data_IF_963334234680
#
_entry.id   IF_963334234680
#
_cell.length_a   1.000
_cell.length_b   1.000
_cell.length_c   1.000
_cell.angle_alpha   90.00
_cell.angle_beta   90.00
_cell.angle_gamma   90.00
#
_symmetry.space_group_name_H-M   'P 1'
#
loop_
_entity.id
_entity.type
_entity.pdbx_description
1 polymer ?
#
# COMPACT_ATOMS: atom_id res chain seq x y z
N UNK A 1 -37.02 40.69 -30.77
CA UNK A 1 -36.30 39.67 -30.74
C UNK A 1 -34.94 39.92 -30.74
N UNK A 2 -34.02 40.75 -31.75
CA UNK A 2 -32.67 40.87 -31.69
C UNK A 2 -31.94 41.21 -30.61
N UNK A 3 -32.48 41.65 -29.36
CA UNK A 3 -31.73 41.88 -28.22
C UNK A 3 -32.01 40.89 -27.25
N UNK A 4 -32.08 39.96 -27.28
CA UNK A 4 -32.16 38.67 -26.71
C UNK A 4 -30.68 37.83 -26.97
N UNK A 5 -30.93 37.64 -28.72
CA UNK A 5 -29.91 37.04 -28.70
C UNK A 5 -28.32 37.65 -29.12
N UNK A 6 -28.46 39.00 -28.82
CA UNK A 6 -27.09 39.36 -28.45
C UNK A 6 -27.07 39.52 -27.41
N UNK A 7 -28.14 39.31 -26.12
CA UNK A 7 -26.82 39.36 -24.81
C UNK A 7 -27.08 38.12 -24.47
N UNK A 8 -27.64 36.30 -25.28
CA UNK A 8 -26.95 35.30 -25.25
C UNK A 8 -25.23 35.20 -25.58
N UNK A 9 -25.69 35.84 -27.31
CA UNK A 9 -24.02 36.24 -27.63
C UNK A 9 -22.63 36.44 -26.65
N UNK A 10 -23.03 37.51 -26.05
CA UNK A 10 -22.14 38.42 -25.25
C UNK A 10 -21.99 36.98 -23.78
N UNK A 11 -22.85 36.81 -23.29
CA UNK A 11 -22.80 36.36 -22.20
C UNK A 11 -21.98 34.15 -22.83
N UNK A 12 -22.53 33.90 -24.01
CA UNK A 12 -21.99 32.69 -24.30
C UNK A 12 -20.63 32.50 -24.76
N UNK A 13 -19.98 34.06 -25.00
CA UNK A 13 -18.78 34.53 -25.21
C UNK A 13 -17.89 34.09 -23.82
N UNK A 14 -18.61 35.15 -23.05
CA UNK A 14 -18.05 35.31 -21.53
C UNK A 14 -17.81 34.03 -21.07
N UNK A 15 -18.81 33.16 -20.50
CA UNK A 15 -18.96 31.61 -20.57
C UNK A 15 -18.23 30.91 -21.38
N UNK A 16 -18.05 30.97 -22.55
CA UNK A 16 -16.81 29.62 -23.21
C UNK A 16 -15.19 30.58 -22.50
N UNK A 17 -15.28 31.74 -22.82
CA UNK A 17 -13.65 31.98 -21.80
C UNK A 17 -13.51 31.40 -20.80
N UNK A 18 -14.78 31.66 -20.15
CA UNK A 18 -14.75 31.26 -18.10
C UNK A 18 -14.58 29.49 -18.43
N UNK A 19 -14.88 29.14 -19.09
CA UNK A 19 -14.88 27.38 -19.38
C UNK A 19 -13.25 27.30 -19.38
N UNK A 20 -12.84 27.79 -21.13
CA UNK A 20 -11.84 27.42 -21.14
C UNK A 20 -10.60 27.61 -20.21
N UNK A 21 -11.01 29.00 -19.21
CA UNK A 21 -10.29 29.18 -17.68
C UNK A 21 -10.14 27.85 -16.84
N UNK A 22 -11.18 27.63 -16.93
CA UNK A 22 -11.32 26.32 -15.57
C UNK A 22 -10.87 25.28 -16.27
N UNK A 23 -10.98 24.57 -17.36
CA UNK A 23 -10.15 23.62 -18.03
C UNK A 23 -8.54 23.80 -17.74
N UNK A 24 -8.29 24.85 -18.18
CA UNK A 24 -6.57 24.97 -18.02
C UNK A 24 -6.50 25.12 -16.53
N UNK A 25 -7.11 25.80 -15.52
CA UNK A 25 -6.49 25.88 -14.49
C UNK A 25 -6.95 24.53 -13.63
N UNK A 26 -7.64 23.82 -14.01
CA UNK A 26 -8.16 22.22 -13.65
C UNK A 26 -7.57 21.08 -13.96
N UNK A 27 -6.94 21.53 -15.46
CA UNK A 27 -6.52 20.63 -15.78
C UNK A 27 -5.53 19.58 -15.19
N UNK A 28 -4.96 20.16 -13.87
CA UNK A 28 -3.93 18.78 -13.15
C UNK A 28 -4.37 18.33 -11.95
N UNK A 29 -5.52 19.02 -11.38
CA UNK A 29 -6.51 18.90 -10.35
C UNK A 29 -7.48 17.91 -10.89
N UNK A 30 -6.53 16.33 -10.92
CA UNK A 30 -7.74 15.79 -10.72
C UNK A 30 -7.81 15.76 -9.58
N UNK A 31 -9.41 14.30 -9.23
CA UNK A 31 -9.92 14.05 -8.34
C UNK A 31 -9.39 13.22 -7.01
N UNK A 32 -8.01 13.71 -7.15
CA UNK A 32 -7.19 13.20 -6.12
C UNK A 32 -7.82 13.68 -4.28
N UNK A 33 -8.49 14.41 -4.47
CA UNK A 33 -8.73 14.70 -3.18
C UNK A 33 -10.71 13.90 -2.97
N UNK A 34 -11.18 13.45 -3.35
CA UNK A 34 -12.42 12.34 -3.15
C UNK A 34 -11.82 11.02 -2.07
N UNK A 35 -12.65 11.03 -1.49
CA UNK A 35 -12.43 9.89 -0.30
C UNK A 35 -11.69 8.59 -0.30
N UNK A 36 -12.23 7.78 -1.99
CA UNK A 36 -11.81 6.85 -2.46
C UNK A 36 -9.84 6.81 -2.73
N UNK A 37 -9.85 7.89 -3.84
CA UNK A 37 -8.54 8.21 -4.15
C UNK A 37 -7.55 8.28 -2.37
N UNK A 38 -8.04 9.27 -2.01
CA UNK A 38 -7.41 9.02 -0.27
C UNK A 38 -6.75 7.77 0.21
N UNK A 39 -7.85 6.93 0.26
CA UNK A 39 -7.92 5.39 0.59
C UNK A 39 -7.21 4.60 -0.08
N UNK A 40 -7.30 4.29 -1.40
CA UNK A 40 -6.39 4.05 -2.28
C UNK A 40 -5.03 4.97 -2.55
N UNK A 41 -4.25 5.76 -2.31
CA UNK A 41 -3.20 6.41 -2.38
C UNK A 41 -2.72 6.02 -1.04
N UNK A 42 -3.60 6.13 0.48
CA UNK A 42 -3.22 5.29 1.61
C UNK A 42 -2.83 4.23 1.07
N UNK A 43 -3.49 3.03 0.79
CA UNK A 43 -2.76 1.95 0.78
C UNK A 43 -1.76 1.74 -0.43
N UNK A 44 -1.75 2.46 -1.46
CA UNK A 44 -0.88 2.67 -2.30
C UNK A 44 0.92 2.87 -2.07
N UNK A 45 0.83 3.79 -1.06
CA UNK A 45 1.61 4.32 0.09
C UNK A 45 2.45 3.42 0.90
N UNK A 46 2.22 1.99 1.20
CA UNK A 46 2.06 1.18 2.15
C UNK A 46 2.58 0.09 1.31
N UNK A 47 3.61 -0.92 1.97
CA UNK A 47 3.92 -2.34 1.18
C UNK A 47 2.87 -3.33 0.84
N UNK A 48 2.36 -4.20 0.08
CA UNK A 48 1.39 -4.91 -0.30
C UNK A 48 1.63 -6.07 0.01
N UNK A 49 1.28 -6.87 0.94
CA UNK A 49 1.44 -8.06 1.39
C UNK A 49 0.41 -8.97 1.03
N UNK A 50 0.64 -10.37 0.76
CA UNK A 50 -0.22 -11.39 0.41
C UNK A 50 0.42 -12.72 1.48
N UNK A 51 -0.42 -13.07 2.20
CA UNK A 51 0.06 -14.19 3.17
C UNK A 51 -0.58 -14.99 2.20
N UNK A 52 0.50 -16.44 3.06
CA UNK A 52 0.68 -18.03 2.31
C UNK A 52 -0.77 -18.61 2.21
N UNK A 53 -2.10 -17.82 3.37
CA UNK A 53 -3.27 -18.33 2.96
C UNK A 53 -4.10 -17.60 2.03
N UNK A 54 -3.55 -16.27 1.75
CA UNK A 54 -4.50 -15.58 0.72
C UNK A 54 -3.62 -15.70 -0.89
N UNK A 55 -2.70 -16.07 -0.89
CA UNK A 55 -1.78 -16.25 -1.60
C UNK A 55 -2.58 -17.77 -2.80
N UNK A 56 -2.49 -18.74 -1.82
CA UNK A 56 -3.25 -20.13 -2.46
C UNK A 56 -4.96 -19.85 -2.60
N UNK A 57 -5.39 -18.74 -2.37
CA UNK A 57 -7.01 -18.16 -2.83
C UNK A 57 -6.61 -17.47 -4.01
N UNK A 58 -5.98 -16.79 -4.14
CA UNK A 58 -5.97 -15.21 -5.30
C UNK A 58 -5.20 -15.98 -5.97
N UNK A 59 -4.03 -17.30 -6.46
CA UNK A 59 -3.77 -18.09 -7.26
C UNK A 59 -4.84 -19.34 -8.15
N UNK A 60 -6.32 -19.35 -7.09
CA UNK A 60 -7.23 -20.30 -7.93
C UNK A 60 -7.90 -19.49 -8.56
N UNK A 61 -7.88 -18.08 -8.07
CA UNK A 61 -8.95 -17.50 -8.86
C UNK A 61 -8.15 -16.73 -10.47
N UNK A 62 -6.68 -17.02 -10.59
CA UNK A 62 -6.04 -16.45 -11.44
C UNK A 62 -5.35 -14.85 -11.57
N UNK A 63 -5.45 -14.43 -10.14
CA UNK A 63 -5.23 -13.51 -9.50
C UNK A 63 -3.72 -13.17 -9.94
N UNK A 64 -2.84 -12.19 -10.45
CA UNK A 64 -1.55 -11.89 -10.33
C UNK A 64 -1.13 -11.22 -9.62
N UNK A 65 0.21 -10.91 -9.22
CA UNK A 65 0.21 -9.49 -8.50
C UNK A 65 -0.55 -8.03 -9.35
N UNK A 66 0.37 -8.21 -10.38
CA UNK A 66 -0.19 -6.57 -11.12
C UNK A 66 -1.75 -6.21 -11.17
N UNK A 67 -2.11 -7.65 -11.29
CA UNK A 67 -3.82 -7.60 -11.59
C UNK A 67 -4.02 -6.84 -10.18
N UNK A 68 -3.99 -7.20 -8.77
CA UNK A 68 -4.05 -7.50 -7.67
C UNK A 68 -3.85 -5.21 -7.65
N UNK A 69 -2.82 -5.23 -8.07
CA UNK A 69 -2.57 -4.08 -7.71
C UNK A 69 -3.22 -2.89 -8.25
N UNK A 70 -3.67 -3.35 -9.86
CA UNK A 70 -4.46 -2.39 -10.52
C UNK A 70 -6.16 -2.29 -9.98
N UNK A 71 -5.93 -3.30 -9.07
CA UNK A 71 -7.58 -2.71 -8.13
C UNK A 71 -7.56 -1.64 -7.41
N UNK A 72 -6.44 -1.10 -7.01
CA UNK A 72 -6.26 0.39 -6.18
C UNK A 72 -6.07 1.41 -7.37
N UNK A 73 -6.22 1.35 -8.41
CA UNK A 73 -6.26 2.16 -9.23
C UNK A 73 -7.44 2.48 -10.38
N UNK A 74 -8.34 1.58 -10.83
CA UNK A 74 -9.59 1.50 -11.08
C UNK A 74 -10.85 0.70 -10.23
N UNK A 75 -10.62 0.05 -9.17
CA UNK A 75 -11.68 -0.34 -8.54
C UNK A 75 -12.28 0.22 -7.64
N UNK A 76 -13.72 -0.19 -7.97
CA UNK A 76 -14.63 0.87 -6.78
C UNK A 76 -14.26 0.91 -5.05
N UNK A 77 -14.09 1.40 -4.29
CA UNK A 77 -14.27 1.57 -2.64
C UNK A 77 -15.82 1.42 -2.01
N UNK A 78 -16.45 0.29 -1.37
CA UNK A 78 -17.52 0.01 -0.69
C UNK A 78 -17.45 0.29 0.53
N UNK A 79 -17.42 2.04 0.75
CA UNK A 79 -17.18 2.15 2.16
C UNK A 79 -18.30 2.10 3.29
N UNK A 80 -19.91 1.50 2.89
CA UNK A 80 -20.87 0.68 3.63
C UNK A 80 -20.35 -0.39 4.01
N UNK A 81 -20.09 -1.27 3.14
CA UNK A 81 -19.21 -2.41 3.87
C UNK A 81 -17.89 -2.43 4.68
N UNK A 82 -17.23 -1.68 4.47
CA UNK A 82 -15.77 -1.47 4.70
C UNK A 82 -15.97 -1.05 6.32
N UNK A 83 -14.41 -1.89 6.60
CA UNK A 83 -14.17 -1.43 8.32
C UNK A 83 -13.55 -0.37 8.40
N UNK A 84 -13.80 1.02 8.80
CA UNK A 84 -13.40 2.14 8.94
C UNK A 84 -12.88 2.81 10.38
N UNK A 85 -12.59 1.81 11.49
CA UNK A 85 -12.72 2.27 12.76
C UNK A 85 -12.10 1.29 13.45
N UNK A 86 -11.44 1.87 13.86
CA UNK A 86 -10.30 1.24 15.57
C UNK A 86 -8.69 1.25 14.24
N UNK A 87 -8.25 0.47 14.93
CA UNK A 87 -6.66 0.50 14.83
C UNK A 87 -6.04 -0.36 13.76
N UNK A 88 -7.23 -0.75 13.15
CA UNK A 88 -6.98 -1.80 11.90
C UNK A 88 -8.46 -1.34 11.46
N UNK A 89 -7.86 -0.83 9.80
CA UNK A 89 -9.10 -0.69 9.30
C UNK A 89 -8.93 -1.45 8.10
N UNK A 90 -9.97 -1.73 7.21
CA UNK A 90 -10.26 -2.70 6.19
C UNK A 90 -11.47 -2.22 5.12
N UNK A 91 -10.69 -2.47 3.77
CA UNK A 91 -11.69 -1.47 2.87
C UNK A 91 -11.64 -2.74 2.21
N UNK A 92 -13.45 -2.60 1.46
CA UNK A 92 -13.82 -3.71 0.11
C UNK A 92 -13.59 -3.07 -0.94
N UNK A 93 -12.60 -3.58 -2.19
CA UNK A 93 -12.19 -2.77 -3.21
C UNK A 93 -13.43 -3.54 -4.55
N UNK A 94 -13.81 -3.34 -5.15
CA UNK A 94 -14.36 -4.41 -5.76
C UNK A 94 -14.33 -3.46 -7.37
N UNK A 95 -13.48 -4.68 -8.40
CA UNK A 95 -12.90 -4.70 -9.46
C UNK A 95 -13.44 -5.50 -10.52
N UNK A 96 -14.43 -5.57 -11.74
CA UNK A 96 -14.10 -5.90 -13.00
C UNK A 96 -13.38 -6.47 -13.14
N UNK A 97 -12.90 -7.95 -13.55
CA UNK A 97 -11.76 -8.83 -14.08
C UNK A 97 -12.26 -10.04 -14.91
N UNK A 98 -11.94 -9.93 -16.09
CA UNK A 98 -12.14 -10.79 -17.10
C UNK A 98 -13.88 -11.05 -17.46
N UNK A 99 -15.26 -9.97 -17.33
CA UNK A 99 -16.20 -10.12 -17.42
C UNK A 99 -16.81 -10.36 -15.82
N UNK A 100 -15.78 -10.37 -14.80
CA UNK A 100 -16.44 -10.83 -13.77
C UNK A 100 -16.15 -9.89 -12.60
N UNK A 101 -17.05 -9.28 -11.79
CA UNK A 101 -17.16 -8.45 -10.52
C UNK A 101 -16.31 -9.50 -9.42
N UNK A 102 -15.04 -9.29 -8.79
CA UNK A 102 -14.16 -9.67 -7.88
C UNK A 102 -13.82 -8.41 -6.71
N UNK A 103 -14.32 -9.13 -5.65
CA UNK A 103 -13.93 -8.36 -4.12
C UNK A 103 -12.75 -8.72 -3.48
N UNK A 104 -11.69 -7.43 -3.46
CA UNK A 104 -11.01 -7.82 -2.43
C UNK A 104 -10.58 -6.85 -1.16
N UNK A 105 -10.40 -7.49 -0.15
CA UNK A 105 -10.16 -6.76 1.03
C UNK A 105 -8.00 -6.24 1.29
N UNK A 106 -8.12 -4.66 1.87
CA UNK A 106 -7.04 -4.36 1.77
C UNK A 106 -7.55 -4.13 3.35
N UNK A 107 -5.84 -3.89 3.77
CA UNK A 107 -6.04 -3.80 5.24
C UNK A 107 -5.02 -2.55 5.59
N UNK A 108 -5.56 -1.42 6.57
CA UNK A 108 -4.37 -0.47 6.49
C UNK A 108 -4.60 -0.43 8.27
N UNK A 109 -3.17 -1.21 8.82
CA UNK A 109 -3.34 -0.73 10.56
C UNK A 109 -2.92 0.64 10.34
N UNK A 110 -2.63 0.75 11.82
CA UNK A 110 -2.55 1.91 12.55
C UNK A 110 -0.94 2.22 13.05
N UNK A 111 -0.18 3.19 12.45
CA UNK A 111 1.41 2.95 12.61
C UNK A 111 2.48 1.99 11.96
N UNK A 112 1.41 0.39 11.57
CA UNK A 112 2.04 -0.28 10.39
C UNK A 112 2.31 0.43 8.85
N UNK A 113 3.41 -0.83 8.24
CA UNK A 113 3.95 0.00 6.62
C UNK A 113 3.56 -0.97 5.98
N UNK A 114 2.74 -2.04 6.21
CA UNK A 114 2.33 -3.29 5.83
C UNK A 114 0.87 -3.39 5.50
N UNK A 115 -0.06 -3.37 3.98
CA UNK A 115 -0.94 -3.14 3.94
C UNK A 115 -1.00 -4.77 3.26
N UNK A 116 -1.91 -5.85 4.15
CA UNK A 116 -2.46 -7.36 3.71
C UNK A 116 -3.31 -7.07 2.36
N UNK A 117 -3.67 -7.63 1.94
CA UNK A 117 -4.27 -8.19 0.46
C UNK A 117 -4.86 -9.18 0.69
N UNK A 118 -6.26 -9.65 1.51
CA UNK A 118 -6.75 -10.00 1.83
C UNK A 118 -8.06 -10.62 0.40
N UNK A 119 -8.13 -12.15 0.22
CA UNK A 119 -9.39 -12.85 -0.73
C UNK A 119 -10.87 -13.04 1.24
N UNK A 120 -11.85 -12.09 0.53
CA UNK A 120 -13.17 -11.92 1.40
C UNK A 120 -13.66 -13.34 1.95
N UNK A 121 -13.49 -13.62 3.06
CA UNK A 121 -14.22 -14.64 4.12
C UNK A 121 -14.88 -13.86 5.02
N UNK A 122 -15.79 -13.91 5.05
CA UNK A 122 -16.57 -13.99 6.05
C UNK A 122 -17.54 -12.74 6.70
N UNK A 123 -17.30 -11.91 7.81
CA UNK A 123 -17.52 -10.45 8.01
C UNK A 123 -16.26 -9.75 8.07
N UNK A 124 -16.27 -8.66 7.09
CA UNK A 124 -14.72 -7.50 7.47
C UNK A 124 -14.95 -7.14 7.98
N UNK A 125 -15.65 -6.79 8.93
CA UNK A 125 -15.73 -6.13 10.37
C UNK A 125 -15.41 -6.91 11.71
N UNK A 126 -15.07 -8.38 11.58
CA UNK A 126 -14.64 -9.42 12.62
C UNK A 126 -13.31 -9.70 11.92
N UNK A 127 -12.41 -9.42 10.69
CA UNK A 127 -11.18 -9.64 10.25
C UNK A 127 -10.39 -8.95 11.48
N UNK A 128 -9.57 -9.67 11.24
CA UNK A 128 -7.95 -9.18 12.56
C UNK A 128 -7.04 -9.73 11.67
N UNK A 129 -5.88 -9.20 11.91
CA UNK A 129 -4.72 -9.22 11.31
C UNK A 129 -3.94 -10.53 11.56
N UNK A 130 -3.35 -10.96 10.18
CA UNK A 130 -2.73 -12.90 10.32
C UNK A 130 -1.77 -12.17 11.22
N UNK A 131 -1.61 -13.56 12.03
CA UNK A 131 -0.82 -13.58 12.98
C UNK A 131 0.44 -15.16 12.82
N UNK A 132 0.33 -15.53 11.38
CA UNK A 132 1.06 -16.82 11.57
C UNK A 132 1.37 -16.72 9.95
N UNK A 133 2.77 -17.44 9.20
CA UNK A 133 2.93 -17.94 7.98
C UNK A 133 3.59 -16.91 7.87
N UNK A 134 3.93 -16.50 6.32
CA UNK A 134 4.49 -15.40 5.85
C UNK A 134 3.60 -14.69 5.03
N UNK A 135 4.41 -13.81 4.69
CA UNK A 135 3.78 -12.67 3.75
C UNK A 135 4.56 -12.17 2.70
N UNK A 136 3.78 -12.38 1.51
CA UNK A 136 5.36 -12.35 0.35
C UNK A 136 4.91 -10.64 -0.07
N UNK A 137 5.91 -9.71 -0.46
CA UNK A 137 5.76 -8.17 -0.86
C UNK A 137 5.30 -8.11 -2.21
N UNK A 138 4.25 -7.88 -2.44
CA UNK A 138 4.16 -7.37 -4.23
C UNK A 138 4.12 -5.98 -4.82
N UNK A 139 3.74 -5.30 -3.76
CA UNK A 139 4.22 -3.91 -4.12
C UNK A 139 4.74 -2.95 -3.06
N UNK A 140 5.46 -1.93 -3.70
CA UNK A 140 6.71 -0.84 -2.41
C UNK A 140 5.87 0.73 -2.90
N UNK A 141 6.02 1.60 -1.82
CA UNK A 141 5.54 2.81 -2.26
C UNK A 141 6.65 3.41 -3.37
N UNK A 142 5.93 3.76 -3.93
CA UNK A 142 6.38 4.57 -5.58
C UNK A 142 6.80 6.15 -4.87
N UNK A 143 8.46 5.73 -3.96
CA UNK A 143 9.25 6.99 -3.57
C UNK A 143 10.38 6.52 -3.59
N UNK A 144 11.64 7.66 -3.76
CA UNK A 144 13.07 6.86 -4.40
C UNK A 144 13.36 6.40 -3.02
N UNK A 145 13.10 6.46 -1.81
CA UNK A 145 13.46 5.73 -1.12
C UNK A 145 12.72 5.49 0.22
N UNK A 146 12.17 3.92 0.23
CA UNK A 146 11.48 3.96 1.37
C UNK A 146 12.08 3.43 2.90
N UNK A 147 13.35 2.96 3.06
CA UNK A 147 13.98 2.17 3.35
C UNK A 147 14.67 3.30 4.30
N UNK A 148 15.32 3.34 5.88
CA UNK A 148 15.89 4.69 6.41
C UNK A 148 16.75 3.28 7.54
N UNK A 149 18.01 3.33 7.62
CA UNK A 149 18.86 2.28 8.81
C UNK A 149 19.20 3.59 9.51
N UNK A 150 18.57 2.75 10.69
CA UNK A 150 19.09 3.54 12.12
C UNK A 150 20.06 3.94 11.91
N UNK A 151 20.74 4.94 12.71
CA UNK A 151 21.68 5.17 13.05
C UNK A 151 22.39 4.72 14.46
N UNK A 152 22.84 3.83 14.33
CA UNK A 152 23.57 3.39 15.63
C UNK A 152 24.78 2.49 15.33
N UNK A 153 25.73 2.43 16.56
CA UNK A 153 26.50 1.62 16.52
C UNK A 153 26.32 -0.36 16.23
N UNK A 154 25.17 -0.38 16.85
CA UNK A 154 24.95 -1.94 17.33
C UNK A 154 24.78 -2.20 15.22
N UNK A 155 23.43 -1.49 14.70
CA UNK A 155 23.45 -1.85 13.12
C UNK A 155 24.50 -1.94 12.55
N UNK A 156 25.55 -0.89 13.00
CA UNK A 156 26.45 -0.38 12.03
C UNK A 156 27.56 -1.41 11.81
N UNK A 157 27.60 -1.95 13.05
CA UNK A 157 28.49 -3.25 13.14
C UNK A 157 27.49 -4.58 12.39
N UNK A 158 26.68 -4.86 12.40
CA UNK A 158 25.58 -5.96 11.63
C UNK A 158 25.71 -6.04 10.22
N UNK A 159 25.52 -4.19 9.65
CA UNK A 159 25.67 -3.53 8.67
C UNK A 159 26.80 -4.89 8.03
N UNK A 160 27.81 -4.08 8.23
CA UNK A 160 29.47 -4.52 8.12
C UNK A 160 29.50 -5.86 7.99
N UNK A 161 28.98 -6.53 9.14
CA UNK A 161 28.68 -8.34 9.00
C UNK A 161 28.11 -8.81 8.02
N UNK A 162 26.66 -8.30 7.34
CA UNK A 162 26.11 -8.74 6.57
C UNK A 162 26.44 -8.23 5.46
N UNK A 163 27.64 -6.90 5.08
CA UNK A 163 27.75 -6.97 3.94
C UNK A 163 27.39 -5.83 3.30
N UNK A 164 26.34 -5.18 3.93
CA UNK A 164 25.25 -4.09 3.65
C UNK A 164 26.01 -2.49 3.32
N UNK A 165 25.67 -1.78 2.20
CA UNK A 165 26.57 -1.08 2.27
C UNK A 165 25.72 0.48 2.97
N UNK A 166 24.57 0.69 2.53
CA UNK A 166 23.59 1.73 2.52
C UNK A 166 22.12 1.28 2.40
N UNK A 167 20.87 2.44 3.00
CA UNK A 167 19.37 2.26 2.39
C UNK A 167 19.24 1.30 1.29
N UNK A 168 19.85 2.10 0.08
CA UNK A 168 19.55 1.59 -1.67
C UNK A 168 19.73 -0.52 -1.49
N UNK A 169 20.90 -0.66 -0.92
CA UNK A 169 21.24 -2.11 -1.05
C UNK A 169 20.52 -2.35 -0.15
N UNK A 170 19.66 -1.80 0.89
CA UNK A 170 18.74 -3.36 1.42
C UNK A 170 17.72 -3.26 1.25
N UNK A 171 16.82 -1.69 0.57
CA UNK A 171 16.01 -1.56 -0.35
C UNK A 171 15.59 -2.70 -1.67
N UNK A 172 17.03 -2.22 -2.41
CA UNK A 172 16.78 -3.37 -3.69
C UNK A 172 16.77 -5.29 -3.06
N UNK A 173 17.43 -5.01 -1.78
CA UNK A 173 17.25 -7.18 -1.90
C UNK A 173 16.02 -6.79 -1.24
N UNK A 174 14.97 -5.80 -0.49
CA UNK A 174 13.56 -6.29 0.29
C UNK A 174 12.81 -6.26 -1.53
N UNK A 175 13.12 -5.58 -2.24
CA UNK A 175 12.12 -5.75 -3.14
C UNK A 175 12.33 -6.51 -3.90
N UNK A 176 13.35 -7.33 -4.15
CA UNK A 176 13.43 -8.84 -4.87
C UNK A 176 13.02 -9.76 -4.52
N UNK A 177 13.12 -10.01 -2.91
CA UNK A 177 13.00 -11.22 -1.81
C UNK A 177 12.28 -10.80 -0.39
N UNK A 178 11.93 -9.83 -0.51
CA UNK A 178 11.69 -9.41 0.95
C UNK A 178 10.12 -9.82 1.14
N UNK A 179 10.13 -11.17 2.58
CA UNK A 179 8.93 -11.58 3.28
C UNK A 179 8.77 -11.00 4.60
N UNK A 180 7.78 -10.49 5.19
CA UNK A 180 7.03 -10.59 6.58
C UNK A 180 7.38 -11.71 6.83
N UNK A 181 7.40 -11.84 8.15
CA UNK A 181 7.17 -13.16 9.48
C UNK A 181 5.73 -12.40 9.77
N UNK A 182 4.67 -13.25 9.75
CA UNK A 182 3.60 -12.28 10.66
C UNK A 182 3.60 -13.13 12.31
N UNK A 183 3.94 -14.38 12.38
CA UNK A 183 4.10 -15.05 13.64
C UNK A 183 5.49 -14.54 14.54
N UNK A 184 5.96 -13.82 14.03
CA UNK A 184 7.08 -12.80 14.70
C UNK A 184 6.95 -11.53 14.54
N UNK A 185 6.05 -10.90 13.59
CA UNK A 185 5.51 -9.36 13.58
C UNK A 185 4.46 -9.26 15.25
N UNK A 186 5.25 -8.25 15.68
CA UNK A 186 4.00 -7.50 16.64
C UNK A 186 3.12 -6.08 16.52
N UNK A 187 2.05 -6.30 14.87
CA UNK A 187 1.08 -5.77 13.99
C UNK A 187 0.42 -4.56 14.74
N UNK A 188 0.16 -5.17 16.30
CA UNK A 188 -0.79 -4.29 17.22
C UNK A 188 -0.28 -4.00 18.77
N UNK A 189 1.01 -3.85 18.39
CA UNK A 189 1.90 -3.33 20.05
C UNK A 189 1.76 -1.71 19.61
N UNK A 190 1.82 -1.04 21.22
CA UNK A 190 1.66 0.33 21.01
C UNK A 190 3.25 0.64 21.80
N UNK A 191 3.67 1.72 21.56
CA UNK A 191 3.19 2.97 20.60
C UNK A 191 3.23 2.59 19.21
N UNK A 192 4.28 1.86 18.95
CA UNK A 192 4.43 1.62 17.44
C UNK A 192 4.25 -0.02 16.96
N UNK A 193 3.87 -0.31 16.20
CA UNK A 193 3.98 -1.56 15.30
C UNK A 193 5.40 -2.39 15.06
N UNK A 194 5.83 -3.71 15.11
CA UNK A 194 6.89 -4.08 15.04
C UNK A 194 6.78 -5.20 13.67
N UNK A 195 7.45 -4.99 12.68
CA UNK A 195 7.55 -6.17 11.99
C UNK A 195 8.38 -6.74 11.52
N UNK A 196 8.40 -7.94 11.44
CA UNK A 196 9.82 -8.70 11.12
C UNK A 196 9.83 -9.14 10.19
N UNK A 197 10.97 -8.66 9.04
CA UNK A 197 11.26 -8.78 7.77
C UNK A 197 11.97 -9.79 7.95
N UNK A 198 12.07 -10.96 6.76
CA UNK A 198 13.08 -12.09 6.17
C UNK A 198 13.44 -11.60 5.07
N UNK A 199 14.15 -11.88 4.16
CA UNK A 199 15.24 -11.39 3.08
C UNK A 199 16.12 -12.44 2.74
N UNK A 200 15.84 -13.80 2.30
CA UNK A 200 16.57 -14.86 1.64
C UNK A 200 17.21 -14.19 0.76
N UNK A 201 18.87 -14.43 0.49
CA UNK A 201 19.57 -13.53 -0.25
C UNK A 201 20.48 -15.23 -1.25
N UNK A 202 20.89 -14.62 -2.03
CA UNK A 202 21.49 -15.98 -3.20
C UNK A 202 22.52 -16.52 -2.44
N UNK A 203 22.92 -16.25 -2.00
CA UNK A 203 24.49 -16.67 -1.01
C UNK A 203 23.70 -17.99 -0.39
N UNK A 204 22.41 -18.07 -0.02
CA UNK A 204 21.72 -19.22 0.44
C UNK A 204 21.74 -19.22 2.05
N UNK A 205 21.90 -18.12 2.92
CA UNK A 205 21.93 -17.50 3.86
C UNK A 205 20.57 -16.56 3.73
N UNK A 206 19.93 -16.23 4.97
CA UNK A 206 18.42 -15.67 4.98
C UNK A 206 18.86 -13.86 6.06
N UNK A 207 18.91 -13.09 5.55
CA UNK A 207 18.74 -11.57 6.48
C UNK A 207 17.67 -11.70 7.06
N UNK A 208 17.45 -11.55 8.19
CA UNK A 208 16.21 -11.18 9.44
C UNK A 208 16.23 -9.91 9.54
N UNK A 209 15.52 -9.12 9.87
CA UNK A 209 15.11 -7.74 10.77
C UNK A 209 14.12 -7.26 11.42
N UNK A 210 14.09 -6.50 12.31
CA UNK A 210 13.23 -5.52 13.20
C UNK A 210 12.75 -4.29 12.50
N UNK A 211 11.89 -4.22 11.93
CA UNK A 211 10.85 -2.78 11.59
C UNK A 211 10.41 -2.22 12.57
N UNK A 212 10.37 -0.92 12.18
CA UNK A 212 8.88 0.00 12.42
C UNK A 212 8.75 0.86 11.20
N UNK A 213 7.37 1.69 11.38
CA UNK A 213 7.25 2.99 10.35
C UNK A 213 7.33 3.96 11.09
N UNK A 214 8.72 5.11 10.06
CA UNK A 214 9.56 6.24 10.79
C UNK A 214 9.25 7.27 9.80
N UNK A 215 8.25 7.97 10.30
CA UNK A 215 8.54 9.68 8.95
C UNK A 215 8.76 9.21 7.64
N UNK A 216 7.66 8.26 7.45
CA UNK A 216 7.02 7.76 6.22
C UNK A 216 8.38 6.82 5.30
N UNK A 217 9.26 6.22 6.29
CA UNK A 217 10.20 4.92 5.83
C UNK A 217 10.14 3.91 6.67
N UNK A 218 10.88 2.80 5.97
CA UNK A 218 10.74 1.61 6.51
C UNK A 218 12.09 1.43 7.46
N UNK A 219 11.73 1.91 8.80
CA UNK A 219 13.21 1.81 9.49
C UNK A 219 14.02 0.75 10.09
N UNK A 220 14.77 -0.04 9.41
CA UNK A 220 15.56 -1.00 10.33
C UNK A 220 16.94 -0.19 11.21
N UNK A 221 16.02 -0.84 12.68
CA UNK A 221 17.11 -1.01 13.79
C UNK A 221 17.67 -2.19 14.05
N UNK A 222 17.71 -3.09 13.64
CA UNK A 222 18.10 -4.32 14.11
C UNK A 222 18.38 -5.42 13.28
N UNK A 223 18.95 -5.94 12.76
CA UNK A 223 19.31 -7.37 11.94
C UNK A 223 19.68 -8.41 12.72
N UNK A 224 18.89 -9.92 12.49
CA UNK A 224 18.99 -10.72 13.55
C UNK A 224 20.04 -11.98 12.58
N UNK A 225 20.39 -12.61 13.47
CA UNK A 225 21.30 -13.60 12.59
C UNK A 225 20.54 -15.33 12.27
N UNK A 226 20.34 -16.38 11.37
CA UNK A 226 19.82 -17.49 11.46
C UNK A 226 19.68 -18.35 12.86
#
# INVERSE_FOLDING_TARGET
>A
MKNFWRRVRFYGVGFGIGLIFVFFFFRNRGCTWLPENRVKNTIMGKVLVVSDANQKLLDKHHLNDSTIVTFLDDGSISFGSSKKQGNLKVYKVTKEVNGKSIDLWFSIPEGGFVSEVIWPKGSIQSYKNTITGFGRMIHFPNVKNFVYLKENDVLSKQMVKFGLKDDNSVQFLLKKSGLIDFSKSKLNAEPTPEQYIVIPRKSGDTLKARTTWFKDHIEFYEFEEN
#
